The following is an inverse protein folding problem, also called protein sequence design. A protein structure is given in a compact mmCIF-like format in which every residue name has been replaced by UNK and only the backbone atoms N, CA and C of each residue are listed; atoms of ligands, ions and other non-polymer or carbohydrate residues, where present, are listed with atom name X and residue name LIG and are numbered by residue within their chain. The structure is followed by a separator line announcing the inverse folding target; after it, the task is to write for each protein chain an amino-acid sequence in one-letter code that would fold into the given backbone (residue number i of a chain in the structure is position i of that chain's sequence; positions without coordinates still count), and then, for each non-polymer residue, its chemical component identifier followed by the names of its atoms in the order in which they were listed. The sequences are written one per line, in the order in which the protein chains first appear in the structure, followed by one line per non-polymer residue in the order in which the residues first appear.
data_IF_087235268323
#
_entry.id   IF_087235268323
#
_cell.length_a   1.000
_cell.length_b   1.000
_cell.length_c   1.000
_cell.angle_alpha   90.00
_cell.angle_beta   90.00
_cell.angle_gamma   90.00
#
_symmetry.space_group_name_H-M   'P 1'
#
loop_
_entity.id
_entity.type
_entity.pdbx_description
1 polymer ?
#
# COMPACT_ATOMS: atom_id res chain seq x y z
N UNK A 1 -28.81 -4.77 -19.69
CA UNK A 1 -29.08 -3.42 -19.04
C UNK A 1 -30.44 -2.30 -19.82
N UNK A 2 -31.65 -2.69 -18.99
CA UNK A 2 -32.55 -1.54 -19.20
C UNK A 2 -32.46 -0.23 -18.73
N UNK A 3 -32.04 0.89 -19.79
CA UNK A 3 -31.78 2.06 -18.82
C UNK A 3 -32.94 2.73 -18.40
N UNK A 4 -31.93 3.07 -17.00
CA UNK A 4 -33.64 3.48 -16.12
C UNK A 4 -34.29 4.97 -16.41
N UNK A 5 -35.61 5.12 -16.98
CA UNK A 5 -35.88 6.44 -17.31
C UNK A 5 -35.75 7.31 -16.38
N UNK A 6 -35.47 8.55 -16.99
CA UNK A 6 -35.29 9.81 -16.10
C UNK A 6 -36.24 10.34 -15.64
N UNK A 7 -37.48 10.18 -14.40
CA UNK A 7 -38.72 10.97 -14.10
C UNK A 7 -38.44 12.18 -13.80
N UNK A 8 -37.41 12.98 -13.98
CA UNK A 8 -37.40 14.24 -13.05
C UNK A 8 -38.23 15.59 -13.64
N UNK A 9 -38.89 15.21 -15.09
CA UNK A 9 -39.87 15.98 -15.71
C UNK A 9 -41.35 15.55 -15.33
N UNK A 10 -41.68 14.36 -14.93
CA UNK A 10 -42.92 13.98 -14.43
C UNK A 10 -43.05 14.73 -12.67
N UNK A 11 -42.47 14.63 -12.01
CA UNK A 11 -42.32 14.94 -10.32
C UNK A 11 -41.88 16.35 -10.70
N UNK A 12 -41.35 17.10 -11.64
CA UNK A 12 -41.85 18.72 -11.92
C UNK A 12 -43.26 19.04 -12.19
N UNK A 13 -43.92 18.66 -13.29
CA UNK A 13 -45.23 18.48 -13.93
C UNK A 13 -46.23 18.18 -11.81
N UNK A 14 -46.01 17.15 -11.38
CA UNK A 14 -46.46 17.18 -10.51
C UNK A 14 -46.39 17.95 -9.44
N UNK A 15 -45.42 18.60 -8.84
CA UNK A 15 -45.31 20.03 -8.43
C UNK A 15 -45.95 21.21 -8.93
N UNK A 16 -46.12 21.08 -9.93
CA UNK A 16 -46.43 22.60 -10.98
C UNK A 16 -47.91 22.38 -10.66
N UNK A 17 -48.74 20.58 -10.48
CA UNK A 17 -50.06 21.12 -11.11
C UNK A 17 -50.93 21.36 -9.31
N UNK A 18 -49.44 20.40 -8.30
CA UNK A 18 -49.85 20.75 -6.63
C UNK A 18 -49.90 22.29 -6.48
N UNK A 19 -48.88 23.29 -6.95
CA UNK A 19 -48.73 24.69 -6.40
C UNK A 19 -49.57 25.21 -7.34
N UNK A 20 -50.31 24.94 -8.24
CA UNK A 20 -51.51 25.45 -8.83
C UNK A 20 -52.76 25.33 -7.56
N UNK A 21 -52.91 24.45 -7.82
CA UNK A 21 -53.93 24.08 -6.78
C UNK A 21 -54.06 24.77 -5.28
N UNK A 22 -53.11 25.13 -4.55
CA UNK A 22 -52.67 25.53 -3.95
C UNK A 22 -52.80 27.36 -4.05
N UNK A 23 -53.42 27.79 -5.18
CA UNK A 23 -53.27 28.88 -5.35
C UNK A 23 -52.01 29.89 -5.27
N UNK A 24 -50.82 29.59 -5.58
CA UNK A 24 -49.81 30.12 -5.89
C UNK A 24 -49.83 31.33 -6.73
N UNK A 25 -48.91 32.10 -6.74
CA UNK A 25 -49.19 33.37 -7.70
C UNK A 25 -48.14 33.12 -9.28
N UNK A 26 -48.41 33.67 -9.97
CA UNK A 26 -47.09 32.99 -11.27
C UNK A 26 -45.95 33.09 -11.33
N UNK A 27 -45.53 34.19 -10.16
CA UNK A 27 -44.28 34.87 -9.73
C UNK A 27 -43.68 33.78 -8.51
N UNK A 28 -44.14 33.42 -7.58
CA UNK A 28 -44.27 31.95 -7.01
C UNK A 28 -43.59 30.58 -7.51
N UNK A 29 -44.69 30.53 -8.24
CA UNK A 29 -44.34 29.02 -9.12
C UNK A 29 -43.27 28.85 -10.02
N UNK A 30 -42.94 30.54 -10.89
CA UNK A 30 -41.76 30.87 -11.03
C UNK A 30 -40.08 30.00 -10.42
N UNK A 31 -40.34 31.11 -9.36
CA UNK A 31 -39.48 31.00 -8.25
C UNK A 31 -39.04 29.31 -7.99
N UNK A 32 -40.32 28.76 -7.82
CA UNK A 32 -39.89 26.98 -7.67
C UNK A 32 -39.64 26.45 -8.02
N UNK A 33 -40.12 26.65 -9.67
CA UNK A 33 -39.52 26.00 -10.98
C UNK A 33 -38.02 26.45 -11.29
N UNK A 34 -37.64 28.13 -10.72
CA UNK A 34 -36.54 28.24 -10.90
C UNK A 34 -35.20 27.29 -9.98
N UNK A 35 -35.83 26.71 -8.39
CA UNK A 35 -35.57 26.40 -7.68
C UNK A 35 -34.79 25.40 -7.90
N UNK A 36 -35.10 24.27 -8.88
CA UNK A 36 -35.32 23.03 -9.43
C UNK A 36 -33.89 23.30 -10.43
N UNK A 37 -33.40 24.26 -10.85
CA UNK A 37 -32.87 24.63 -12.16
C UNK A 37 -31.67 24.52 -11.52
N UNK A 38 -31.34 25.50 -10.67
CA UNK A 38 -29.88 25.27 -9.93
C UNK A 38 -30.59 24.88 -8.30
N UNK A 39 -29.31 23.81 -7.69
CA UNK A 39 -29.73 23.23 -6.54
C UNK A 39 -29.12 24.35 -5.68
N UNK A 40 -29.55 24.61 -4.89
CA UNK A 40 -29.03 25.66 -3.78
C UNK A 40 -28.12 24.59 -3.00
N UNK A 41 -27.33 25.94 -2.99
CA UNK A 41 -26.22 25.16 -1.81
C UNK A 41 -26.88 24.83 -0.86
N UNK A 42 -26.31 23.05 -0.17
CA UNK A 42 -26.79 22.72 0.73
C UNK A 42 -26.20 23.44 2.10
N UNK A 43 -27.29 23.97 2.99
CA UNK A 43 -26.83 25.15 4.16
C UNK A 43 -25.31 23.63 4.94
N UNK A 44 -24.12 24.56 4.66
CA UNK A 44 -23.06 23.75 5.23
C UNK A 44 -22.95 23.57 6.85
N UNK A 45 -22.91 22.31 7.17
CA UNK A 45 -22.87 22.11 9.04
C UNK A 45 -22.18 22.56 9.06
N UNK A 46 -22.05 23.00 10.33
CA UNK A 46 -21.39 23.18 11.71
C UNK A 46 -19.89 22.28 11.40
N UNK A 47 -19.52 21.31 10.99
CA UNK A 47 -18.96 20.45 11.29
C UNK A 47 -18.02 20.63 9.78
N UNK A 48 -19.31 20.80 8.59
CA UNK A 48 -18.23 20.95 7.49
C UNK A 48 -17.19 22.57 7.11
N UNK A 49 -18.14 23.12 7.88
CA UNK A 49 -17.74 25.00 7.77
C UNK A 49 -16.21 24.84 8.88
N UNK A 50 -16.21 23.73 9.73
CA UNK A 50 -15.08 23.73 10.54
C UNK A 50 -14.17 22.86 9.86
N UNK A 51 -14.48 21.79 9.02
CA UNK A 51 -13.85 21.18 8.20
C UNK A 51 -12.81 21.98 7.42
N UNK A 52 -13.78 22.52 6.24
CA UNK A 52 -12.85 23.52 5.64
C UNK A 52 -12.36 24.39 5.61
N UNK A 53 -12.18 25.49 6.98
CA UNK A 53 -11.14 26.18 7.82
C UNK A 53 -9.96 25.04 8.27
N UNK A 54 -10.52 24.06 8.63
CA UNK A 54 -8.91 23.00 9.06
C UNK A 54 -8.09 23.23 7.60
N UNK A 55 -9.12 22.93 6.55
CA UNK A 55 -7.90 22.86 5.25
C UNK A 55 -7.51 23.59 4.56
N UNK A 56 -8.30 24.66 4.77
CA UNK A 56 -7.51 26.26 4.65
C UNK A 56 -5.88 26.19 5.56
N UNK A 57 -6.22 25.70 6.78
CA UNK A 57 -5.12 26.22 7.80
C UNK A 57 -3.99 25.31 7.73
N UNK A 58 -4.15 23.41 6.66
CA UNK A 58 -3.35 22.97 6.48
C UNK A 58 -2.76 23.24 5.24
N UNK A 59 -3.77 24.01 3.82
CA UNK A 59 -2.83 24.76 3.42
C UNK A 59 -1.91 25.69 3.47
N UNK A 60 -2.20 26.25 4.08
CA UNK A 60 -1.50 27.49 5.08
C UNK A 60 -0.13 27.24 5.58
N UNK A 61 -0.16 25.67 6.10
CA UNK A 61 1.10 25.29 6.62
C UNK A 61 2.07 24.79 6.10
N UNK A 62 1.25 24.15 4.74
CA UNK A 62 2.00 23.14 3.79
C UNK A 62 2.88 24.54 2.80
N UNK A 63 2.06 25.25 2.08
CA UNK A 63 3.16 26.51 1.76
C UNK A 63 4.05 27.38 2.77
N UNK A 64 3.79 27.50 3.82
CA UNK A 64 4.91 28.01 5.07
C UNK A 64 6.28 26.72 5.28
N UNK A 65 5.81 25.76 5.15
CA UNK A 65 7.04 24.33 5.11
C UNK A 65 7.99 24.64 4.07
N UNK A 66 7.30 24.46 2.81
CA UNK A 66 7.72 24.63 1.35
C UNK A 66 9.10 25.65 1.51
N UNK A 67 8.11 27.06 2.11
CA UNK A 67 8.78 28.32 1.98
C UNK A 67 10.59 28.22 2.90
N UNK A 68 10.26 27.36 3.63
CA UNK A 68 11.21 27.43 5.11
C UNK A 68 12.09 26.03 4.51
N UNK A 69 11.61 25.42 3.89
CA UNK A 69 12.45 24.03 3.70
C UNK A 69 14.36 23.97 3.60
N UNK A 70 14.86 25.05 2.93
CA UNK A 70 16.46 24.96 3.16
C UNK A 70 16.82 25.08 4.59
N UNK A 71 15.48 25.73 5.34
CA UNK A 71 16.37 25.78 7.04
C UNK A 71 16.23 24.68 7.51
N UNK A 72 15.57 23.63 7.22
CA UNK A 72 15.36 22.20 7.84
C UNK A 72 16.02 21.05 7.52
N UNK A 73 16.60 21.55 6.30
CA UNK A 73 17.60 20.17 5.71
C UNK A 73 19.07 20.84 6.39
N UNK A 74 19.07 21.37 6.91
CA UNK A 74 20.81 21.67 6.88
C UNK A 74 21.25 20.96 8.22
N UNK A 75 22.17 20.40 8.42
CA UNK A 75 22.37 19.03 9.42
C UNK A 75 23.43 19.78 10.74
N UNK A 76 23.57 21.51 10.84
CA UNK A 76 24.36 21.81 11.80
C UNK A 76 23.87 22.99 12.64
N UNK A 77 22.39 23.36 12.41
CA UNK A 77 21.90 24.20 13.44
C UNK A 77 21.08 24.04 14.15
N UNK A 78 20.22 22.95 14.35
CA UNK A 78 19.77 22.35 16.19
C UNK A 78 20.26 21.92 16.59
N UNK A 79 20.44 22.54 18.30
CA UNK A 79 21.21 21.42 18.98
C UNK A 79 20.61 19.55 19.14
N UNK A 80 20.72 18.36 19.58
CA UNK A 80 20.80 17.42 19.30
C UNK A 80 19.56 17.35 20.08
N UNK A 81 19.14 18.34 21.41
CA UNK A 81 18.15 18.22 22.46
C UNK A 81 17.02 19.12 21.82
N UNK A 82 16.96 20.10 21.08
CA UNK A 82 15.92 20.81 20.11
C UNK A 82 15.65 19.56 19.31
N UNK A 83 16.32 18.82 18.73
CA UNK A 83 16.00 17.80 17.86
C UNK A 83 15.18 16.22 18.54
N UNK A 84 15.04 15.89 19.82
CA UNK A 84 14.55 15.19 20.42
C UNK A 84 13.49 15.75 20.69
N UNK A 85 13.48 17.55 21.40
CA UNK A 85 12.53 18.03 21.58
C UNK A 85 11.26 17.98 20.58
N UNK A 86 11.69 18.46 19.16
CA UNK A 86 10.58 18.70 18.15
C UNK A 86 10.62 16.85 18.07
N UNK A 87 11.05 16.49 18.03
CA UNK A 87 10.41 14.39 17.70
C UNK A 87 9.45 14.13 18.98
N UNK A 88 9.35 14.63 19.93
CA UNK A 88 8.90 14.15 20.97
C UNK A 88 7.44 14.91 21.13
N UNK A 89 7.41 16.26 20.27
CA UNK A 89 6.20 17.48 20.37
C UNK A 89 5.48 16.72 18.64
N UNK A 90 6.43 16.14 17.49
CA UNK A 90 5.82 15.34 17.01
C UNK A 90 5.03 13.70 16.87
N UNK A 91 5.39 13.15 18.03
CA UNK A 91 5.10 12.34 18.10
C UNK A 91 3.86 12.27 19.25
N UNK A 92 3.71 13.53 20.14
CA UNK A 92 2.65 13.65 20.73
C UNK A 92 1.21 13.91 20.06
N UNK A 93 1.54 14.84 18.97
CA UNK A 93 0.48 15.00 17.98
C UNK A 93 0.44 13.92 16.95
N UNK A 94 1.18 12.84 16.80
CA UNK A 94 0.88 11.61 15.64
C UNK A 94 0.08 11.15 16.59
N UNK A 95 -0.01 11.03 18.26
CA UNK A 95 -0.65 9.91 18.78
C UNK A 95 -2.47 10.74 19.25
N UNK A 96 -1.92 11.92 19.50
CA UNK A 96 -3.56 13.14 19.10
C UNK A 96 -4.68 12.28 17.69
N UNK A 97 -3.76 12.50 16.49
CA UNK A 97 -3.94 12.29 15.47
C UNK A 97 -4.74 10.90 15.48
N UNK A 98 -4.21 10.22 15.79
CA UNK A 98 -4.84 8.70 15.57
C UNK A 98 -5.81 8.95 16.72
N UNK A 99 -5.66 9.15 17.51
CA UNK A 99 -6.95 9.56 18.89
C UNK A 99 -8.27 9.69 17.93
N UNK A 100 -8.11 10.75 17.42
CA UNK A 100 -9.23 11.51 16.83
C UNK A 100 -9.55 10.69 15.62
N UNK A 101 -8.90 9.98 14.83
CA UNK A 101 -9.28 9.55 13.40
C UNK A 101 -9.97 8.15 13.92
N UNK A 102 -9.30 7.58 15.05
CA UNK A 102 -10.33 6.26 15.56
C UNK A 102 -11.37 6.49 16.05
N UNK A 103 -11.65 7.96 17.22
CA UNK A 103 -12.81 8.12 17.38
C UNK A 103 -14.18 8.46 16.53
N UNK A 104 -13.27 8.73 14.79
CA UNK A 104 -14.09 9.27 13.87
C UNK A 104 -14.50 8.13 12.90
N UNK A 105 -13.60 7.10 13.07
CA UNK A 105 -14.04 5.69 12.56
C UNK A 105 -15.37 4.86 13.33
N UNK A 106 -15.20 5.09 14.91
CA UNK A 106 -16.02 4.91 15.69
C UNK A 106 -17.69 4.95 15.21
N UNK A 107 -17.94 6.74 15.07
CA UNK A 107 -18.90 7.57 14.61
C UNK A 107 -19.01 6.93 13.11
N UNK A 108 -18.64 6.68 12.19
CA UNK A 108 -19.10 6.44 11.15
C UNK A 108 -19.32 5.03 11.12
N UNK A 109 -18.80 4.33 11.56
CA UNK A 109 -19.40 2.84 12.18
C UNK A 109 -20.73 2.91 12.49
N UNK A 110 -20.95 3.78 13.56
CA UNK A 110 -22.10 3.45 14.58
C UNK A 110 -23.27 4.26 13.36
N UNK A 111 -23.03 5.01 12.25
CA UNK A 111 -23.80 6.36 11.37
C UNK A 111 -24.49 5.30 10.45
N UNK A 112 -23.24 4.11 10.02
CA UNK A 112 -23.58 3.03 8.59
C UNK A 112 -24.55 1.95 9.60
N UNK A 113 -24.19 1.50 10.58
CA UNK A 113 -25.00 0.74 11.85
C UNK A 113 -26.67 1.08 11.43
N UNK A 114 -26.98 2.25 12.02
CA UNK A 114 -27.71 2.90 12.16
C UNK A 114 -28.87 3.22 10.72
N UNK A 115 -27.81 3.46 9.34
CA UNK A 115 -28.75 3.49 8.55
C UNK A 115 -28.77 1.92 7.89
N UNK A 116 -28.47 1.04 7.71
CA UNK A 116 -28.55 -0.42 7.98
C UNK A 116 -29.98 -0.51 8.59
N UNK A 117 -30.10 -0.22 10.19
CA UNK A 117 -31.01 -0.63 11.38
C UNK A 117 -32.67 0.12 10.59
N UNK A 118 -32.56 1.28 10.15
CA UNK A 118 -33.19 2.16 9.03
C UNK A 118 -33.95 1.50 7.65
N UNK A 119 -32.99 0.60 6.93
CA UNK A 119 -33.61 0.34 5.89
C UNK A 119 -34.34 -1.29 6.14
N UNK A 120 -33.82 -2.09 7.36
CA UNK A 120 -34.40 -3.38 7.35
C UNK A 120 -35.91 -3.32 8.21
N UNK A 121 -36.96 -3.49 7.16
CA UNK A 121 -38.31 -3.69 7.58
C UNK A 121 -38.58 -4.74 8.52
N UNK A 122 -38.58 -4.13 9.64
CA UNK A 122 -39.10 -5.01 10.80
C UNK A 122 -40.60 -6.15 10.38
N UNK A 123 -40.04 -7.04 9.99
CA UNK A 123 -40.68 -8.47 9.76
C UNK A 123 -41.47 -8.80 11.29
N UNK A 124 -42.56 -8.20 11.52
CA UNK A 124 -43.66 -8.21 12.90
C UNK A 124 -43.73 -9.66 12.31
N UNK A 125 -43.46 -10.74 13.14
CA UNK A 125 -43.89 -12.38 13.09
C UNK A 125 -45.41 -12.05 14.00
N UNK A 126 -46.85 -12.39 13.73
CA UNK A 126 -47.73 -12.17 14.14
C UNK A 126 -48.22 -13.59 14.36
N UNK A 127 -48.21 -14.09 15.55
CA UNK A 127 -48.42 -15.27 16.56
C UNK A 127 -49.73 -15.14 16.58
N UNK A 128 -50.54 -15.93 15.67
CA UNK A 128 -51.92 -16.07 15.90
C UNK A 128 -52.42 -16.99 17.47
N UNK A 129 -52.71 -16.01 18.36
CA UNK A 129 -53.81 -16.68 19.50
C UNK A 129 -54.78 -16.83 19.54
N UNK A 130 -55.59 -17.64 19.35
CA UNK A 130 -56.95 -18.16 18.87
C UNK A 130 -57.53 -17.78 20.16
N UNK A 131 -58.85 -17.42 20.18
CA UNK A 131 -60.15 -17.38 20.87
C UNK A 131 -60.48 -16.70 22.08
N UNK A 132 -61.55 -15.79 22.69
CA UNK A 132 -62.89 -16.21 21.74
C UNK A 132 -63.87 -14.74 21.84
N UNK A 133 -64.59 -14.35 20.84
CA UNK A 133 -66.07 -13.14 21.77
C UNK A 133 -67.08 -13.67 20.19
N UNK A 134 -68.15 -14.29 21.49
CA UNK A 134 -69.18 -14.22 20.99
C UNK A 134 -69.86 -13.08 20.89
N UNK A 135 -70.41 -12.77 19.57
CA UNK A 135 -71.79 -11.89 18.97
C UNK A 135 -72.72 -12.52 18.01
N UNK A 136 -74.10 -12.56 19.00
CA UNK A 136 -74.93 -13.71 18.11
C UNK A 136 -75.98 -12.11 17.70
N UNK A 137 -76.70 -12.68 16.51
CA UNK A 137 -78.04 -12.09 15.93
C UNK A 137 -77.96 -11.71 14.39
N UNK A 138 -78.06 -12.81 13.71
CA UNK A 138 -79.81 -13.00 12.95
C UNK A 138 -80.00 -11.97 12.56
N UNK A 139 -80.28 -11.67 10.81
CA UNK A 139 -81.57 -11.48 9.80
C UNK A 139 -80.86 -12.09 8.08
N UNK A 140 -81.08 -13.10 7.74
CA UNK A 140 -82.30 -13.45 7.02
C UNK A 140 -83.14 -12.18 5.98
N UNK A 141 -82.97 -12.52 4.95
CA UNK A 141 -83.86 -12.85 3.68
C UNK A 141 -83.43 -12.75 2.45
N UNK A 142 -83.58 -14.01 1.36
CA UNK A 142 -84.32 -14.54 0.64
C UNK A 142 -84.58 -13.61 -0.51
N UNK A 143 -84.13 -14.07 -1.56
CA UNK A 143 -84.40 -15.08 -3.08
C UNK A 143 -84.90 -14.25 -3.91
N UNK A 144 -84.88 -14.64 -5.26
CA UNK A 144 -85.10 -14.77 -6.10
C UNK A 144 -84.34 -15.01 -7.41
N UNK A 145 -84.52 -16.71 -7.81
CA UNK A 145 -84.30 -17.18 -9.36
C UNK A 145 -85.24 -17.15 -10.40
N UNK A 146 -84.32 -16.92 -11.60
CA UNK A 146 -84.36 -17.82 -12.67
C UNK A 146 -84.41 -17.19 -14.06
N UNK A 147 -83.95 -18.06 -14.94
CA UNK A 147 -83.83 -18.10 -16.14
C UNK A 147 -82.65 -17.64 -17.17
N UNK A 148 -81.54 -18.04 -17.43
CA UNK A 148 -81.35 -18.48 -19.05
C UNK A 148 -82.12 -18.58 -19.90
N UNK A 149 -81.79 -18.27 -21.11
CA UNK A 149 -80.52 -18.62 -21.80
C UNK A 149 -80.18 -17.50 -23.00
N UNK A 150 -78.83 -17.32 -23.24
CA UNK A 150 -78.00 -17.44 -24.42
C UNK A 150 -76.68 -17.70 -24.30
N UNK A 151 -76.36 -18.33 -25.38
CA UNK A 151 -75.45 -19.34 -26.22
C UNK A 151 -74.06 -18.63 -26.67
N UNK A 152 -73.39 -17.80 -26.03
CA UNK A 152 -71.80 -17.73 -26.62
C UNK A 152 -70.70 -17.25 -25.56
N UNK A 153 -69.06 -18.52 -26.25
CA UNK A 153 -68.17 -18.36 -26.06
C UNK A 153 -67.38 -19.25 -24.93
N UNK A 154 -67.19 -20.52 -24.97
CA UNK A 154 -65.70 -21.26 -24.44
C UNK A 154 -64.49 -20.32 -24.38
N UNK A 155 -64.83 -20.00 -25.91
CA UNK A 155 -63.15 -19.55 -26.41
C UNK A 155 -62.47 -18.43 -26.12
N UNK A 156 -63.46 -17.23 -25.45
CA UNK A 156 -62.44 -15.94 -24.92
C UNK A 156 -62.27 -16.27 -23.73
N UNK A 157 -62.82 -17.38 -22.88
CA UNK A 157 -62.36 -17.84 -21.26
C UNK A 157 -61.25 -18.41 -21.27
N UNK A 158 -61.04 -19.28 -22.43
CA UNK A 158 -59.72 -20.03 -22.44
C UNK A 158 -58.34 -19.17 -23.05
N UNK A 159 -58.48 -18.56 -23.82
CA UNK A 159 -57.65 -17.59 -24.58
C UNK A 159 -57.15 -16.94 -23.30
N UNK A 160 -58.31 -16.06 -22.13
CA UNK A 160 -57.62 -15.28 -21.30
C UNK A 160 -56.84 -15.87 -20.33
N UNK A 161 -57.40 -17.60 -19.75
CA UNK A 161 -56.89 -18.33 -19.52
C UNK A 161 -55.17 -18.58 -19.69
N UNK A 162 -55.23 -19.06 -21.06
CA UNK A 162 -53.95 -19.54 -21.34
C UNK A 162 -53.10 -18.03 -21.67
N UNK A 163 -53.87 -16.76 -21.78
CA UNK A 163 -52.44 -15.37 -21.67
C UNK A 163 -51.82 -15.55 -20.07
N UNK A 164 -52.64 -15.75 -19.06
CA UNK A 164 -52.17 -15.40 -17.75
C UNK A 164 -51.36 -16.79 -17.04
N UNK A 165 -51.28 -17.74 -17.72
CA UNK A 165 -50.29 -19.26 -17.50
C UNK A 165 -49.03 -18.52 -18.76
N UNK A 166 -49.26 -17.75 -19.80
CA UNK A 166 -47.96 -17.48 -20.53
C UNK A 166 -47.39 -16.46 -19.55
N UNK A 167 -48.24 -15.29 -19.33
CA UNK A 167 -47.84 -14.30 -18.06
C UNK A 167 -46.70 -14.53 -16.52
N UNK A 168 -47.27 -15.65 -16.11
CA UNK A 168 -46.92 -16.49 -15.38
C UNK A 168 -45.58 -17.42 -15.47
N UNK A 169 -45.48 -17.83 -16.84
CA UNK A 169 -44.75 -18.86 -17.47
C UNK A 169 -43.31 -17.60 -17.57
N UNK A 170 -43.68 -17.11 -17.99
CA UNK A 170 -42.89 -15.53 -18.71
C UNK A 170 -41.98 -14.88 -17.38
N UNK A 171 -42.81 -14.78 -16.18
CA UNK A 171 -42.16 -13.62 -14.98
C UNK A 171 -41.64 -15.04 -13.91
N UNK A 172 -41.97 -16.45 -14.49
CA UNK A 172 -41.40 -17.63 -13.67
C UNK A 172 -40.04 -17.86 -13.98
N UNK A 173 -39.66 -17.33 -15.82
CA UNK A 173 -38.68 -17.23 -16.39
C UNK A 173 -37.54 -16.47 -15.57
N UNK A 174 -38.32 -15.17 -15.78
CA UNK A 174 -37.48 -13.78 -15.38
C UNK A 174 -36.80 -14.32 -14.04
N UNK A 175 -37.78 -14.86 -13.20
CA UNK A 175 -37.14 -14.63 -11.96
C UNK A 175 -36.13 -15.45 -11.70
N UNK A 176 -36.62 -16.69 -12.34
CA UNK A 176 -35.21 -17.79 -12.51
C UNK A 176 -34.05 -17.15 -12.65
N UNK A 177 -33.90 -16.48 -14.36
CA UNK A 177 -32.69 -15.67 -14.31
C UNK A 177 -32.26 -14.68 -13.90
N UNK A 178 -33.12 -13.52 -12.76
CA UNK A 178 -32.87 -13.21 -11.61
C UNK A 178 -32.13 -13.50 -9.99
N UNK A 179 -32.28 -14.92 -9.96
CA UNK A 179 -31.99 -15.65 -8.97
C UNK A 179 -30.60 -16.22 -9.65
N UNK A 180 -30.35 -16.92 -10.80
CA UNK A 180 -29.27 -17.17 -11.14
C UNK A 180 -28.61 -16.24 -11.16
N UNK A 181 -29.04 -15.37 -11.47
CA UNK A 181 -27.20 -13.89 -11.54
C UNK A 181 -27.69 -13.23 -10.33
N UNK A 182 -28.10 -13.36 -9.44
CA UNK A 182 -27.76 -13.11 -7.73
C UNK A 182 -26.96 -14.40 -7.34
N UNK A 183 -27.49 -15.64 -7.89
CA UNK A 183 -26.28 -16.35 -7.25
C UNK A 183 -24.96 -16.45 -8.12
N UNK A 184 -25.00 -16.03 -9.15
CA UNK A 184 -23.47 -15.94 -10.18
C UNK A 184 -22.53 -14.65 -9.19
N UNK A 185 -23.36 -13.83 -9.07
CA UNK A 185 -22.93 -12.67 -8.26
C UNK A 185 -22.48 -12.50 -6.82
N UNK A 186 -22.87 -13.77 -6.36
CA UNK A 186 -22.81 -14.26 -4.92
C UNK A 186 -21.64 -14.70 -4.54
N UNK A 187 -21.31 -15.50 -5.33
CA UNK A 187 -19.74 -16.80 -5.75
C UNK A 187 -19.27 -15.71 -5.97
N UNK A 188 -18.85 -14.46 -7.25
CA UNK A 188 -18.03 -13.88 -7.20
C UNK A 188 -17.50 -12.84 -6.00
N UNK A 189 -18.73 -12.61 -5.37
CA UNK A 189 -18.41 -11.11 -4.11
C UNK A 189 -17.52 -12.30 -3.06
N UNK A 190 -17.62 -13.47 -2.63
CA UNK A 190 -17.04 -14.66 -1.72
C UNK A 190 -15.87 -14.96 -2.48
N UNK A 191 -15.40 -15.44 -3.74
CA UNK A 191 -13.78 -15.50 -4.64
C UNK A 191 -13.31 -13.92 -4.23
N UNK A 192 -14.17 -12.91 -4.16
CA UNK A 192 -13.28 -11.40 -4.04
C UNK A 192 -12.80 -11.39 -2.65
N UNK A 193 -13.56 -11.57 -1.65
CA UNK A 193 -13.13 -11.49 -0.43
C UNK A 193 -12.23 -12.61 -0.31
N UNK A 194 -12.47 -13.64 -0.83
CA UNK A 194 -11.30 -14.87 -0.44
C UNK A 194 -9.72 -14.21 -0.61
N UNK A 195 -9.55 -13.56 -2.04
CA UNK A 195 -8.97 -12.62 -2.57
C UNK A 195 -8.28 -11.75 -2.22
N UNK A 196 -9.55 -10.80 -1.58
CA UNK A 196 -8.92 -9.82 -0.67
C UNK A 196 -8.33 -9.93 0.51
N UNK A 197 -8.80 -11.60 1.32
CA UNK A 197 -8.69 -11.39 2.73
C UNK A 197 -6.65 -12.18 2.37
N UNK A 198 -6.48 -12.50 1.25
CA UNK A 198 -5.49 -13.32 1.11
C UNK A 198 -4.27 -12.39 0.97
N UNK A 199 -5.21 -11.32 -0.04
CA UNK A 199 -4.38 -10.08 -0.25
C UNK A 199 -3.71 -9.47 1.10
N UNK A 200 -4.86 -9.18 2.15
CA UNK A 200 -4.35 -8.30 2.98
C UNK A 200 -2.92 -9.19 3.91
N UNK A 201 -3.33 -10.56 4.27
CA UNK A 201 -2.44 -11.50 4.93
C UNK A 201 -1.06 -11.02 4.25
N UNK A 202 -0.68 -11.17 2.85
CA UNK A 202 0.25 -11.27 2.38
C UNK A 202 1.26 -9.70 2.44
N UNK A 203 -0.08 -8.56 2.25
CA UNK A 203 0.47 -7.32 2.86
C UNK A 203 0.88 -7.25 4.19
N UNK A 204 0.41 -7.63 5.11
CA UNK A 204 1.01 -7.50 6.27
C UNK A 204 2.13 -8.04 6.59
N UNK A 205 2.25 -9.08 5.92
CA UNK A 205 3.47 -10.08 6.09
C UNK A 205 4.40 -9.35 5.54
N UNK A 206 3.62 -8.94 4.44
CA UNK A 206 5.47 -7.59 3.33
C UNK A 206 5.79 -6.80 4.86
N UNK A 207 5.04 -5.93 5.39
CA UNK A 207 4.96 -4.77 6.58
C UNK A 207 6.11 -5.26 7.40
N UNK A 208 5.88 -6.18 7.93
CA UNK A 208 6.86 -7.39 8.97
C UNK A 208 7.94 -7.86 8.64
N UNK A 209 8.17 -8.05 7.40
CA UNK A 209 9.69 -8.29 6.62
C UNK A 209 10.21 -6.86 6.56
N UNK A 210 9.58 -5.18 6.16
CA UNK A 210 10.49 -4.31 5.68
C UNK A 210 10.65 -4.09 7.07
N UNK A 211 9.77 -4.24 8.30
CA UNK A 211 10.28 -3.57 9.98
C UNK A 211 11.74 -4.41 10.06
N UNK A 212 11.60 -5.84 10.00
CA UNK A 212 12.98 -6.56 10.53
C UNK A 212 14.27 -6.55 9.63
N UNK A 213 13.79 -6.19 8.47
CA UNK A 213 15.28 -5.32 7.61
C UNK A 213 15.46 -4.07 7.58
N UNK A 214 14.99 -3.07 7.95
CA UNK A 214 15.18 -2.25 9.02
C UNK A 214 15.79 -1.96 10.24
N UNK A 215 15.50 -3.13 11.30
CA UNK A 215 16.17 -3.08 12.20
C UNK A 215 17.59 -3.80 12.02
N UNK A 216 17.85 -4.88 11.15
CA UNK A 216 18.65 -5.36 10.93
C UNK A 216 19.64 -4.28 10.12
N UNK A 217 19.42 -3.55 9.04
CA UNK A 217 20.23 -2.50 8.67
C UNK A 217 20.42 -1.54 9.66
N UNK A 218 19.95 -1.05 10.90
CA UNK A 218 19.95 0.29 11.56
C UNK A 218 21.06 -0.49 12.39
N UNK A 219 20.65 -1.75 13.08
CA UNK A 219 22.33 -2.85 13.64
C UNK A 219 23.25 -2.95 12.78
N UNK A 220 23.30 -3.14 11.43
CA UNK A 220 24.48 -2.86 10.89
C UNK A 220 24.82 -1.45 10.44
N UNK A 221 24.37 -0.80 10.55
CA UNK A 221 25.00 0.74 10.58
C UNK A 221 25.44 1.15 11.77
N UNK A 222 24.90 0.75 12.72
CA UNK A 222 25.35 0.97 14.35
C UNK A 222 27.11 0.09 14.12
N UNK A 223 26.78 -1.07 14.22
CA UNK A 223 28.39 -1.97 14.34
C UNK A 223 28.98 -1.85 13.47
N UNK A 224 29.44 -0.89 11.71
CA UNK A 224 29.17 -0.25 10.73
C UNK A 224 30.33 1.28 11.70
N UNK A 225 29.66 2.11 12.00
CA UNK A 225 29.84 2.96 12.72
C UNK A 225 30.77 2.93 13.85
N UNK A 226 30.73 1.69 15.02
CA UNK A 226 31.32 1.58 16.10
C UNK A 226 32.67 1.35 15.56
N UNK A 227 32.96 0.26 14.40
CA UNK A 227 33.59 -0.23 13.97
C UNK A 227 34.84 0.87 12.78
N UNK A 228 34.09 1.41 12.60
CA UNK A 228 34.74 2.70 12.02
C UNK A 228 35.97 3.68 13.33
N UNK A 229 34.59 3.84 14.24
CA UNK A 229 35.47 4.37 15.45
C UNK A 229 36.81 3.97 15.99
N UNK A 230 36.14 2.36 15.78
CA UNK A 230 37.61 2.14 16.85
C UNK A 230 38.51 1.76 15.68
N UNK A 231 38.64 1.29 14.47
CA UNK A 231 39.54 1.70 13.45
C UNK A 231 40.36 2.79 13.49
N UNK A 232 39.66 4.19 13.79
CA UNK A 232 40.32 5.08 13.99
C UNK A 232 41.02 5.48 15.12
N UNK A 233 40.55 5.07 16.18
CA UNK A 233 41.82 5.26 17.38
C UNK A 233 42.64 4.21 17.52
N UNK A 234 42.42 2.79 16.43
CA UNK A 234 43.32 1.95 16.84
C UNK A 234 44.70 2.37 15.35
N UNK A 235 44.66 2.62 14.78
CA UNK A 235 45.02 3.91 13.67
C UNK A 235 46.02 5.29 14.27
N UNK A 236 45.30 5.78 15.17
CA UNK A 236 45.81 6.92 16.25
C UNK A 236 46.63 6.36 16.91
N UNK A 237 46.40 4.90 17.88
CA UNK A 237 47.13 4.20 18.45
C UNK A 237 48.90 3.47 18.10
N UNK A 238 48.55 3.71 16.85
CA UNK A 238 49.56 2.86 15.81
C UNK A 238 50.20 1.49 16.45
N UNK A 239 48.89 0.87 17.16
CA UNK A 239 48.62 -0.58 17.29
C UNK A 239 48.69 -1.65 16.11
N UNK A 240 49.42 -3.09 16.32
CA UNK A 240 49.45 -3.88 15.14
C UNK A 240 47.84 -4.80 14.56
N UNK A 241 47.54 -4.31 13.65
CA UNK A 241 46.52 -4.81 12.85
C UNK A 241 46.03 -5.85 13.63
N UNK A 242 46.69 -6.96 14.36
CA UNK A 242 46.44 -8.24 15.27
C UNK A 242 45.94 -7.85 16.42
N UNK A 243 46.63 -6.99 17.34
CA UNK A 243 45.84 -6.50 18.56
C UNK A 243 44.31 -5.76 18.28
N UNK A 244 43.78 -5.49 16.88
CA UNK A 244 42.71 -4.72 17.05
C UNK A 244 41.63 -5.94 16.88
N UNK A 245 42.04 -6.63 16.36
CA UNK A 245 41.15 -8.13 15.65
C UNK A 245 41.13 -8.76 16.98
N UNK A 246 41.42 -8.87 17.97
CA UNK A 246 41.29 -9.72 18.78
C UNK A 246 40.42 -8.93 20.25
N UNK A 247 40.89 -7.43 19.97
CA UNK A 247 40.06 -6.76 20.97
C UNK A 247 38.21 -6.84 20.20
N UNK A 248 38.09 -6.45 19.13
CA UNK A 248 36.66 -6.55 18.52
C UNK A 248 36.30 -7.83 18.45
N UNK A 249 36.97 -8.98 18.47
CA UNK A 249 36.43 -10.08 18.48
C UNK A 249 36.02 -10.84 20.45
N UNK A 250 36.81 -9.87 21.61
CA UNK A 250 36.33 -10.20 22.14
C UNK A 250 35.18 -9.30 22.88
N UNK A 251 34.49 -8.15 22.59
CA UNK A 251 33.29 -7.26 22.59
C UNK A 251 31.87 -7.81 22.06
N UNK A 252 32.64 -8.33 20.91
CA UNK A 252 31.15 -8.63 20.04
C UNK A 252 31.08 -10.28 19.93
N UNK A 253 30.67 -10.82 21.57
CA UNK A 253 29.93 -11.89 21.23
C UNK A 253 29.23 -12.81 20.34
N UNK A 254 29.59 -12.56 18.99
CA UNK A 254 28.73 -13.39 17.63
C UNK A 254 29.81 -14.26 17.82
N UNK A 255 29.59 -15.59 16.72
CA UNK A 255 30.11 -16.34 15.78
C UNK A 255 30.10 -16.30 14.41
N UNK A 256 29.70 -15.38 14.20
CA UNK A 256 29.67 -14.87 12.70
C UNK A 256 30.48 -14.00 11.91
N UNK A 257 32.18 -13.53 11.34
CA UNK A 257 32.43 -13.18 11.16
C UNK A 257 31.78 -12.41 10.29
N UNK A 258 31.17 -11.11 10.39
CA UNK A 258 30.66 -10.56 9.52
C UNK A 258 31.82 -9.98 8.05
N UNK A 259 31.72 -10.53 7.05
CA UNK A 259 32.73 -10.27 6.14
C UNK A 259 32.30 -8.62 5.65
N UNK A 260 33.32 -7.68 6.43
CA UNK A 260 34.09 -6.35 5.70
C UNK A 260 34.39 -5.94 3.79
N UNK A 261 34.65 -6.97 3.55
CA UNK A 261 34.39 -7.19 2.00
C UNK A 261 34.05 -8.33 1.48
N UNK A 262 33.42 -7.31 0.09
CA UNK A 262 33.22 -8.56 -1.37
C UNK A 262 33.94 -9.45 -1.89
N UNK A 263 33.75 -10.35 -1.91
CA UNK A 263 34.41 -11.38 -2.48
C UNK A 263 35.00 -11.07 -4.20
N UNK A 264 35.97 -11.38 -5.01
CA UNK A 264 36.37 -11.29 -6.05
C UNK A 264 37.30 -12.22 -6.56
N UNK A 265 37.26 -12.40 -8.03
CA UNK A 265 38.13 -13.80 -8.84
C UNK A 265 39.04 -12.62 -9.70
N UNK A 266 40.14 -13.27 -9.68
CA UNK A 266 41.33 -12.38 -10.61
C UNK A 266 40.51 -12.97 -12.19
N UNK A 267 40.82 -12.67 -12.87
CA UNK A 267 40.49 -13.47 -14.31
C UNK A 267 41.94 -13.16 -15.18
N UNK A 268 42.73 -11.88 -14.93
CA UNK A 268 44.11 -12.25 -15.79
C UNK A 268 44.13 -10.42 -15.73
N UNK A 269 44.83 -10.49 -16.90
CA UNK A 269 45.05 -8.76 -17.07
C UNK A 269 44.53 -8.03 -18.18
N UNK A 270 44.51 -6.77 -18.23
CA UNK A 270 44.01 -6.30 -19.49
C UNK A 270 45.07 -6.65 -20.88
N UNK A 271 44.32 -7.28 -21.69
CA UNK A 271 44.91 -7.72 -23.14
C UNK A 271 44.36 -7.50 -24.13
N UNK A 272 44.84 -7.68 -25.32
CA UNK A 272 44.22 -8.63 -26.99
C UNK A 272 44.29 -9.57 -27.25
N UNK A 273 44.43 -9.46 -28.45
CA UNK A 273 44.49 -11.24 -28.48
C UNK A 273 45.80 -11.61 -28.30
N UNK A 274 46.70 -10.89 -28.76
CA UNK A 274 47.84 -11.45 -28.81
C UNK A 274 48.46 -10.75 -27.84
N UNK A 275 48.58 -9.38 -27.44
CA UNK A 275 49.52 -8.80 -26.49
C UNK A 275 48.94 -8.69 -24.89
N UNK A 276 49.31 -9.08 -23.73
CA UNK A 276 48.67 -8.51 -22.78
C UNK A 276 49.68 -7.49 -21.72
N UNK A 277 48.69 -6.80 -20.86
CA UNK A 277 49.12 -5.69 -20.27
C UNK A 277 49.25 -5.68 -18.47
N UNK A 278 49.67 -5.82 -18.55
CA UNK A 278 50.31 -6.64 -16.96
C UNK A 278 49.64 -5.58 -15.72
N UNK A 279 50.01 -3.75 -15.86
CA UNK A 279 49.72 -2.73 -15.04
C UNK A 279 48.20 -2.71 -14.92
N UNK A 280 47.50 -3.50 -15.42
CA UNK A 280 45.95 -3.61 -15.15
C UNK A 280 45.30 -4.47 -15.12
N UNK A 281 44.84 -5.37 -13.85
CA UNK A 281 43.98 -6.38 -14.17
C UNK A 281 42.88 -6.41 -13.77
N UNK A 282 42.05 -7.25 -14.32
CA UNK A 282 40.85 -7.06 -14.68
C UNK A 282 40.54 -8.82 -13.68
N UNK A 283 39.05 -8.04 -12.50
CA UNK A 283 38.74 -8.74 -11.91
C UNK A 283 36.98 -9.04 -11.94
N UNK A 284 36.76 -10.18 -11.77
CA UNK A 284 34.95 -10.01 -11.42
C UNK A 284 34.70 -10.32 -9.79
N UNK A 285 33.74 -9.21 -9.78
CA UNK A 285 33.23 -9.21 -7.99
C UNK A 285 32.09 -10.16 -8.02
N UNK A 286 31.91 -10.45 -6.82
CA UNK A 286 30.63 -11.81 -6.57
C UNK A 286 29.24 -11.08 -6.66
N UNK A 287 28.63 -11.73 -7.05
CA UNK A 287 27.17 -10.89 -7.08
C UNK A 287 26.81 -9.93 -8.19
N UNK A 288 27.76 -9.34 -8.98
CA UNK A 288 27.70 -7.97 -10.02
C UNK A 288 27.96 -8.23 -11.09
N UNK A 289 26.79 -8.54 -11.96
CA UNK A 289 26.79 -8.65 -13.35
C UNK A 289 26.32 -7.52 -14.12
N UNK A 290 25.94 -6.30 -13.73
CA UNK A 290 25.71 -4.92 -14.69
C UNK A 290 26.93 -4.39 -14.59
N UNK A 291 26.96 -3.10 -15.53
CA UNK A 291 28.22 -2.20 -15.82
C UNK A 291 27.61 -0.99 -14.64
N UNK A 292 26.61 -1.14 -14.30
CA UNK A 292 25.73 -0.06 -13.72
C UNK A 292 26.09 -0.24 -11.95
N UNK A 293 26.26 -1.38 -11.67
CA UNK A 293 26.57 -2.06 -10.26
C UNK A 293 28.28 -1.98 -10.37
N UNK A 294 28.89 -1.90 -11.05
CA UNK A 294 30.40 -1.81 -11.27
C UNK A 294 30.80 -0.74 -10.84
N UNK A 295 29.71 0.49 -10.89
CA UNK A 295 30.51 1.77 -10.96
C UNK A 295 30.18 2.24 -9.31
N UNK A 296 29.39 1.76 -8.76
CA UNK A 296 29.84 1.57 -7.14
C UNK A 296 31.08 1.53 -6.60
N UNK A 297 31.53 -0.16 -6.69
CA UNK A 297 32.91 0.13 -6.87
C UNK A 297 33.84 0.38 -7.21
N UNK A 298 33.85 1.55 -8.39
CA UNK A 298 35.00 2.46 -8.48
C UNK A 298 35.76 3.07 -7.31
N UNK A 299 37.08 2.90 -6.89
CA UNK A 299 37.68 3.72 -5.98
C UNK A 299 38.06 3.07 -4.57
N UNK A 300 36.86 2.02 -4.62
CA UNK A 300 37.23 0.58 -3.50
C UNK A 300 38.36 0.14 -3.09
N UNK A 301 38.48 -0.08 -2.13
CA UNK A 301 40.46 -0.49 -2.18
C UNK A 301 40.03 -2.14 -1.97
N UNK A 302 41.28 -2.75 -2.52
CA UNK A 302 41.26 -4.34 -2.73
C UNK A 302 42.55 -4.94 -2.06
N UNK A 303 42.53 -5.97 -2.14
CA UNK A 303 43.78 -7.04 -1.39
C UNK A 303 43.96 -8.11 -1.35
N UNK A 304 44.50 -8.68 -2.77
CA UNK A 304 45.34 -9.63 -2.87
C UNK A 304 45.84 -10.28 -2.02
N UNK A 305 45.94 -11.05 -0.83
CA UNK A 305 46.74 -11.63 0.17
C UNK A 305 46.76 -13.27 -0.21
N UNK A 306 48.20 -13.69 -0.16
CA UNK A 306 49.02 -15.11 -0.58
C UNK A 306 49.69 -15.35 0.28
N UNK A 307 49.92 -16.13 0.88
CA UNK A 307 51.12 -17.35 1.74
C UNK A 307 52.14 -17.66 1.20
N UNK A 308 53.38 -17.20 2.18
CA UNK A 308 54.62 -17.28 1.21
C UNK A 308 55.61 -18.39 2.25
N UNK A 309 56.16 -19.16 1.71
CA UNK A 309 57.32 -20.15 2.39
C UNK A 309 58.17 -19.46 3.67
N UNK A 310 59.14 -18.22 2.84
CA UNK A 310 59.39 -17.43 4.19
C UNK A 310 59.01 -16.69 5.27
N UNK A 311 59.28 -16.16 6.55
CA UNK A 311 58.42 -15.49 7.20
C UNK A 311 58.77 -14.09 7.15
N UNK A 312 58.14 -12.91 6.89
CA UNK A 312 58.64 -11.78 6.55
C UNK A 312 57.39 -10.51 7.90
N UNK A 313 58.26 -10.16 8.66
CA UNK A 313 57.28 -9.24 9.20
C UNK A 313 56.49 -10.16 10.41
N UNK A 314 57.13 -11.05 11.08
CA UNK A 314 56.64 -12.08 11.93
C UNK A 314 55.42 -12.89 10.93
N UNK A 315 55.10 -12.90 10.00
CA UNK A 315 53.66 -13.72 9.85
C UNK A 315 54.68 -14.20 8.06
N UNK A 316 53.69 -15.66 7.87
CA UNK A 316 54.00 -15.70 6.25
C UNK A 316 52.59 -14.99 5.27
N UNK A 317 51.69 -14.38 5.75
CA UNK A 317 50.76 -13.96 4.92
C UNK A 317 51.84 -12.44 4.05
N UNK A 318 51.54 -12.48 3.12
CA UNK A 318 51.24 -11.13 2.62
C UNK A 318 50.78 -10.56 1.68
N UNK A 319 50.75 -9.45 1.61
CA UNK A 319 49.34 -8.49 0.79
C UNK A 319 49.96 -7.81 -0.50
N UNK A 320 48.81 -7.69 -1.44
CA UNK A 320 48.97 -6.75 -2.56
C UNK A 320 47.71 -5.90 -2.63
N UNK A 321 48.51 -4.49 -1.94
CA UNK A 321 47.04 -3.31 -2.20
C UNK A 321 46.94 -3.09 -3.33
N UNK A 322 45.66 -2.68 -3.82
CA UNK A 322 45.01 -2.32 -5.22
C UNK A 322 43.94 -1.34 -4.82
N UNK A 323 43.45 -0.57 -5.80
CA UNK A 323 41.87 -0.47 -6.27
C UNK A 323 41.38 0.11 -7.47
N UNK A 324 40.19 -0.56 -7.48
CA UNK A 324 39.25 -0.64 -8.25
C UNK A 324 39.60 0.95 -9.19
N UNK A 325 39.59 0.68 -10.47
CA UNK A 325 39.87 2.21 -11.36
C UNK A 325 38.31 2.19 -11.93
N UNK A 326 37.90 1.62 -12.77
CA UNK A 326 36.97 1.92 -13.75
C UNK A 326 36.02 0.21 -14.20
N UNK A 327 34.91 0.62 -14.63
CA UNK A 327 34.40 -0.86 -15.52
C UNK A 327 35.31 -1.21 -16.65
N UNK A 328 35.13 -2.69 -16.91
CA UNK A 328 35.27 -3.61 -17.96
C UNK A 328 34.17 -4.50 -19.07
N UNK A 329 34.20 -3.83 -20.05
CA UNK A 329 32.73 -4.66 -20.64
C UNK A 329 31.30 -4.37 -20.14
N UNK A 330 30.47 -5.05 -20.25
CA UNK A 330 28.96 -5.63 -19.69
C UNK A 330 28.80 -6.28 -18.49
N UNK A 331 29.76 -7.34 -18.16
CA UNK A 331 29.96 -8.12 -17.87
C UNK A 331 29.87 -8.27 -16.12
N UNK A 332 29.71 -7.14 -15.44
CA UNK A 332 30.33 -6.92 -14.02
C UNK A 332 31.76 -6.47 -13.74
N UNK A 333 32.70 -7.00 -14.94
CA UNK A 333 34.00 -6.76 -14.49
C UNK A 333 34.45 -5.49 -14.29
N UNK A 334 35.92 -5.32 -13.41
CA UNK A 334 36.60 -4.21 -13.23
C UNK A 334 37.78 -4.09 -13.56
N UNK A 335 38.46 -3.02 -14.11
CA UNK A 335 39.74 -3.04 -14.04
C UNK A 335 40.11 -2.18 -12.50
N UNK A 336 41.37 -3.07 -12.35
CA UNK A 336 42.13 -2.91 -10.93
C UNK A 336 43.54 -2.53 -11.08
N UNK A 337 44.23 -1.30 -10.62
CA UNK A 337 45.58 -1.43 -10.07
C UNK A 337 46.01 -1.54 -8.99
N UNK A 338 47.18 -2.75 -8.90
CA UNK A 338 47.51 -2.90 -7.81
C UNK A 338 48.87 -1.67 -7.45
N UNK A 339 49.34 -1.43 -6.45
CA UNK A 339 50.72 -0.88 -6.28
C UNK A 339 52.34 -1.62 -7.13
N UNK A 340 52.33 -2.93 -6.79
CA UNK A 340 52.86 -3.54 -7.80
C UNK A 340 51.89 -4.31 -8.30
N UNK A 341 52.25 -4.85 -9.61
CA UNK A 341 51.96 -5.67 -10.53
C UNK A 341 51.40 -7.47 -9.98
N UNK A 342 50.62 -7.45 -10.22
CA UNK A 342 50.06 -9.07 -9.52
C UNK A 342 50.57 -10.03 -10.26
N UNK A 343 50.98 -10.96 -9.44
CA UNK A 343 51.54 -12.07 -10.31
C UNK A 343 50.88 -12.73 -11.08
N UNK A 344 51.47 -14.29 -12.43
CA UNK A 344 50.65 -14.26 -12.84
C UNK A 344 49.72 -15.58 -12.66
N UNK A 345 50.23 -16.24 -11.25
CA UNK A 345 49.84 -16.95 -10.73
C UNK A 345 48.25 -16.32 -9.98
N UNK A 346 48.26 -15.54 -9.53
CA UNK A 346 47.32 -15.16 -8.99
C UNK A 346 45.85 -14.79 -10.23
N UNK A 347 45.71 -15.33 -11.28
CA UNK A 347 44.74 -15.96 -12.37
C UNK A 347 43.80 -17.14 -11.33
N UNK A 348 42.60 -16.82 -11.34
CA UNK A 348 41.57 -17.59 -10.63
C UNK A 348 41.67 -17.57 -9.08
N UNK A 349 42.89 -16.85 -8.99
CA UNK A 349 42.58 -16.62 -7.15
C UNK A 349 41.52 -15.48 -6.74
N UNK A 350 41.15 -15.46 -5.32
CA UNK A 350 40.44 -14.71 -4.49
C UNK A 350 41.06 -13.36 -4.52
N UNK A 351 40.43 -12.47 -4.43
CA UNK A 351 40.58 -11.02 -3.91
C UNK A 351 39.78 -10.68 -3.39
N UNK A 352 39.92 -9.78 -1.82
CA UNK A 352 39.31 -9.00 -1.10
C UNK A 352 38.89 -7.49 -1.36
N UNK A 353 37.95 -7.43 -2.29
CA UNK A 353 37.09 -5.75 -2.01
C UNK A 353 36.74 -5.58 -1.48
N UNK A 354 37.14 -4.35 -0.31
CA UNK A 354 36.86 -3.32 0.54
C UNK A 354 35.60 -2.37 0.39
N UNK A 355 34.54 -2.16 1.17
CA UNK A 355 33.37 -0.87 1.09
C UNK A 355 34.19 -0.19 1.07
N UNK A 356 35.40 0.20 1.34
CA UNK A 356 36.02 1.58 1.69
C UNK A 356 36.81 2.14 0.75
N UNK A 357 37.34 3.54 0.42
CA UNK A 357 36.50 4.48 0.74
C UNK A 357 34.91 4.40 0.04
N UNK A 358 34.39 4.80 1.64
CA UNK A 358 32.95 4.99 1.11
C UNK A 358 32.30 5.90 0.55
N UNK A 359 31.90 6.70 -0.59
CA UNK A 359 31.19 7.39 -1.03
C UNK A 359 29.21 7.11 -1.03
N UNK A 360 29.19 6.74 -0.26
CA UNK A 360 27.54 6.86 0.15
C UNK A 360 27.18 7.77 0.91
#
# INVERSE_FOLDING_TARGET
MAKIRDRTEDFKDAVRHIAISLGYNETRLAAIMASFIIHKPRQRSPFTRAALKTLESIGALEQFMLKHRKDYVDLHRTTEQERDSIEQEVLILSEKLHSVTARFDQLRAIRFQDAINKRIPRRKLNRAANKNTTTVYSSKTNNLEFSEPDDIQPESLRVQQQVLDDETCALQVELTSLLEAVQETETKMLEMSALNHLMSTHVLQQAQQIELLYEQAVEATKNVELGNKELSQAIQRNSTAAECEQLFAREFGIGELKWLYVRGTVLGYKRSKSNQYPNTSLIQIEGVNTKEEVAWYAGKRMAYIYKAKVKRDGSHYRCIWGKVTRPHGNSGVVRAKFKSNLPPKSMGARVRVFMYPSNI
#
